data_IF_325474118720
#
_entry.id   IF_325474118720
#
_cell.length_a   1.000
_cell.length_b   1.000
_cell.length_c   1.000
_cell.angle_alpha   90.00
_cell.angle_beta   90.00
_cell.angle_gamma   90.00
#
_symmetry.space_group_name_H-M   'P 1'
#
loop_
_entity.id
_entity.type
_entity.pdbx_description
1 polymer ?
#
# COMPACT_ATOMS: atom_id res chain seq x y z
N UNK A 1 18.02 -13.70 -22.04
CA UNK A 1 16.80 -12.18 -21.31
C UNK A 1 16.22 -13.01 -20.27
N UNK A 2 17.17 -12.42 -18.77
CA UNK A 2 16.29 -12.53 -17.79
C UNK A 2 15.19 -11.71 -17.06
N UNK A 3 14.56 -11.12 -18.10
CA UNK A 3 13.95 -9.85 -17.83
C UNK A 3 12.20 -10.69 -18.12
N UNK A 4 12.20 -11.53 -18.85
CA UNK A 4 11.23 -12.84 -19.48
C UNK A 4 11.08 -13.61 -18.30
N UNK A 5 11.99 -13.94 -17.31
CA UNK A 5 11.81 -14.88 -16.10
C UNK A 5 11.10 -14.00 -15.15
N UNK A 6 11.95 -12.98 -15.06
CA UNK A 6 11.29 -11.62 -13.72
C UNK A 6 9.77 -11.92 -13.79
N UNK A 7 8.97 -11.48 -15.01
CA UNK A 7 7.77 -11.15 -15.76
C UNK A 7 7.30 -12.46 -15.74
N UNK A 8 7.42 -13.58 -15.90
CA UNK A 8 6.56 -14.60 -15.41
C UNK A 8 6.38 -15.03 -14.23
N UNK A 9 7.44 -15.09 -12.96
CA UNK A 9 7.45 -15.12 -11.90
C UNK A 9 6.54 -14.08 -10.99
N UNK A 10 6.44 -12.51 -11.94
CA UNK A 10 5.57 -11.49 -11.41
C UNK A 10 4.11 -11.96 -11.68
N UNK A 11 3.80 -12.57 -12.64
CA UNK A 11 2.99 -13.18 -13.27
C UNK A 11 2.17 -14.30 -12.02
N UNK A 12 2.94 -15.22 -11.82
CA UNK A 12 2.20 -16.76 -10.91
C UNK A 12 1.11 -15.91 -10.02
N UNK A 13 1.38 -15.02 -8.82
CA UNK A 13 0.70 -15.09 -8.30
C UNK A 13 -0.99 -14.60 -8.21
N UNK A 14 -1.57 -13.97 -9.97
CA UNK A 14 -1.97 -13.18 -10.85
C UNK A 14 -3.11 -14.28 -11.18
N UNK A 15 -1.88 -15.36 -11.92
CA UNK A 15 -2.43 -16.61 -13.13
C UNK A 15 -3.30 -17.71 -11.70
N UNK A 16 -2.25 -17.84 -10.69
CA UNK A 16 -2.83 -18.54 -9.53
C UNK A 16 -4.05 -18.55 -8.99
N UNK A 17 -4.32 -16.84 -8.69
CA UNK A 17 -5.33 -16.09 -7.86
C UNK A 17 -6.80 -16.50 -9.09
N UNK A 18 -6.83 -16.65 -10.22
CA UNK A 18 -7.21 -16.73 -11.40
C UNK A 18 -7.69 -18.23 -11.56
N UNK A 19 -7.02 -18.69 -11.59
CA UNK A 19 -7.11 -20.38 -11.56
C UNK A 19 -7.93 -20.69 -10.04
N UNK A 20 -7.85 -19.87 -9.16
CA UNK A 20 -8.31 -20.18 -7.57
C UNK A 20 -9.44 -20.15 -8.29
N UNK A 21 -10.22 -19.06 -8.88
CA UNK A 21 -11.14 -18.27 -9.24
C UNK A 21 -12.01 -19.43 -9.95
N UNK A 22 -11.01 -20.09 -11.01
CA UNK A 22 -12.15 -20.51 -12.06
C UNK A 22 -12.49 -22.07 -11.52
N UNK A 23 -11.57 -22.47 -10.81
CA UNK A 23 -12.29 -24.04 -9.75
C UNK A 23 -12.93 -23.30 -8.77
N UNK A 24 -13.37 -22.47 -8.08
CA UNK A 24 -14.74 -22.19 -7.67
C UNK A 24 -15.74 -21.81 -8.30
N UNK A 25 -16.05 -21.97 -9.42
CA UNK A 25 -16.76 -21.62 -10.40
C UNK A 25 -16.44 -20.34 -10.66
N UNK A 26 -16.22 -19.49 -10.29
CA UNK A 26 -16.07 -17.74 -10.42
C UNK A 26 -15.18 -17.41 -11.57
N UNK A 27 -15.80 -16.68 -12.56
CA UNK A 27 -14.54 -16.20 -13.52
C UNK A 27 -13.16 -15.92 -13.63
N UNK A 28 -12.58 -16.43 -14.02
CA UNK A 28 -11.07 -16.53 -14.39
C UNK A 28 -10.46 -14.97 -14.13
N UNK A 29 -11.10 -13.93 -15.43
CA UNK A 29 -10.69 -13.37 -15.91
C UNK A 29 -11.09 -11.84 -15.24
N UNK A 30 -12.50 -12.11 -14.66
CA UNK A 30 -12.92 -11.13 -13.51
C UNK A 30 -11.51 -11.39 -12.01
N UNK A 31 -11.33 -12.18 -11.79
CA UNK A 31 -10.46 -12.02 -10.47
C UNK A 31 -9.08 -12.17 -10.52
N UNK A 32 -8.57 -12.70 -12.09
CA UNK A 32 -7.23 -12.28 -12.98
C UNK A 32 -6.76 -10.60 -12.36
N UNK A 33 -8.02 -9.97 -13.04
CA UNK A 33 -8.01 -8.50 -13.14
C UNK A 33 -8.27 -8.01 -11.49
N UNK A 34 -8.92 -8.37 -10.72
CA UNK A 34 -9.37 -8.09 -9.14
C UNK A 34 -7.67 -8.21 -8.35
N UNK A 35 -7.03 -9.10 -8.81
CA UNK A 35 -5.77 -10.00 -8.36
C UNK A 35 -4.67 -8.46 -8.54
N UNK A 36 -4.94 -7.78 -9.65
CA UNK A 36 -4.34 -6.62 -10.01
C UNK A 36 -4.48 -5.57 -9.90
N UNK A 37 -6.11 -4.91 -9.58
CA UNK A 37 -6.17 -3.89 -9.04
C UNK A 37 -6.40 -3.28 -7.42
N UNK A 38 -5.78 -4.36 -6.87
CA UNK A 38 -5.40 -4.99 -5.30
C UNK A 38 -4.27 -3.49 -5.37
N UNK A 39 -3.37 -4.28 -5.93
CA UNK A 39 -2.40 -3.02 -5.57
C UNK A 39 -2.41 -1.85 -5.95
N UNK A 40 -3.20 -1.32 -7.12
CA UNK A 40 -3.29 0.01 -7.49
C UNK A 40 -4.47 0.77 -6.01
N UNK A 41 -5.19 0.17 -5.53
CA UNK A 41 -6.10 0.67 -4.47
C UNK A 41 -5.57 0.52 -3.61
N UNK A 42 -4.37 -0.05 -2.68
CA UNK A 42 -3.51 0.19 -1.71
C UNK A 42 -2.58 1.54 -2.11
N UNK A 43 -2.12 1.55 -3.33
CA UNK A 43 -1.38 2.80 -3.53
C UNK A 43 -2.23 4.13 -3.48
N UNK A 44 -3.37 4.08 -4.27
CA UNK A 44 -4.20 4.83 -3.81
C UNK A 44 -4.71 5.64 -2.39
N UNK A 45 -5.18 4.50 -1.74
CA UNK A 45 -5.27 5.01 -0.01
C UNK A 45 -3.93 5.00 0.60
N UNK A 46 -3.48 4.81 0.48
CA UNK A 46 -2.01 5.26 0.64
C UNK A 46 -1.68 6.25 0.51
N UNK A 47 -1.99 6.92 -0.64
CA UNK A 47 -1.58 9.03 -0.91
C UNK A 47 -2.36 9.61 -0.25
N UNK A 48 -4.23 9.21 -0.18
CA UNK A 48 -5.13 9.98 -0.01
C UNK A 48 -4.60 9.51 2.03
N UNK A 49 -4.34 8.98 2.63
CA UNK A 49 -3.76 8.98 4.05
C UNK A 49 -2.79 9.66 4.49
N UNK A 50 -1.79 9.87 3.31
CA UNK A 50 -0.86 10.77 3.62
C UNK A 50 -1.66 12.03 3.17
N UNK A 51 -2.28 12.61 2.22
CA UNK A 51 -3.05 14.13 2.09
C UNK A 51 -3.69 13.92 3.34
N UNK A 52 -4.56 13.48 4.33
CA UNK A 52 -5.20 13.68 5.42
C UNK A 52 -4.20 13.68 6.54
N UNK A 53 -2.84 13.72 6.57
CA UNK A 53 -2.01 14.00 7.28
C UNK A 53 -1.83 15.60 7.35
N UNK A 54 -2.65 16.35 6.70
CA UNK A 54 -2.54 18.02 7.01
C UNK A 54 -3.29 18.12 8.22
N UNK A 55 -3.77 18.03 8.61
CA UNK A 55 -3.93 18.11 10.70
C UNK A 55 -3.28 17.03 11.39
N UNK A 56 -2.43 17.92 12.22
CA UNK A 56 -1.74 17.37 13.13
C UNK A 56 -0.41 16.04 13.01
N UNK A 57 0.39 16.62 11.82
CA UNK A 57 1.64 16.33 12.65
C UNK A 57 2.25 16.77 14.06
N UNK A 58 1.46 16.41 15.09
CA UNK A 58 1.97 16.60 16.43
C UNK A 58 3.24 16.54 16.41
N UNK A 59 3.89 17.71 16.35
CA UNK A 59 5.38 18.08 16.49
C UNK A 59 5.15 17.27 17.59
N UNK A 60 6.53 16.54 17.99
CA UNK A 60 7.52 15.65 18.91
C UNK A 60 6.81 16.90 20.42
N UNK A 61 6.29 16.94 21.19
CA UNK A 61 5.99 17.56 22.14
C UNK A 61 7.75 17.53 22.84
N UNK A 62 8.38 18.64 22.67
CA UNK A 62 9.70 18.93 23.20
C UNK A 62 8.77 19.00 24.91
N UNK A 63 9.69 18.19 26.06
CA UNK A 63 9.13 17.75 26.88
C UNK A 63 9.40 18.83 27.53
N UNK A 64 8.22 18.98 28.75
CA UNK A 64 7.99 20.41 29.70
C UNK A 64 9.01 21.45 31.04
N UNK A 65 10.45 20.32 30.55
CA UNK A 65 11.16 21.16 31.07
C UNK A 65 12.46 21.83 30.26
N UNK A 66 12.54 21.75 29.03
CA UNK A 66 13.11 22.58 27.85
C UNK A 66 12.31 23.77 28.14
N UNK A 67 11.18 23.62 27.59
CA UNK A 67 10.43 25.10 27.55
C UNK A 67 10.93 26.67 28.67
N UNK A 68 11.15 25.82 29.88
CA UNK A 68 11.31 26.70 31.32
C UNK A 68 12.66 27.50 30.97
N UNK A 69 13.65 26.79 30.34
CA UNK A 69 14.59 27.27 30.43
C UNK A 69 14.91 28.55 29.23
N UNK A 70 13.91 28.66 28.13
CA UNK A 70 14.25 29.64 27.48
C UNK A 70 13.42 31.36 27.88
N UNK A 71 12.64 31.13 28.46
CA UNK A 71 11.44 32.43 29.43
C UNK A 71 12.67 33.00 30.72
N UNK A 72 13.67 32.40 30.96
CA UNK A 72 14.56 33.06 31.58
C UNK A 72 15.77 33.99 31.18
N UNK A 73 15.60 34.10 29.87
CA UNK A 73 16.78 34.55 29.55
C UNK A 73 16.01 36.16 29.37
#
# INVERSE_FOLDING_TARGET
MPELLLLCVMLIPQTVAGVYANSMGKSFWFWFFISFLIPIISLIVLLFLDNDKNEERKGYQLADHVEKKDELK
#
